data_IF_638372887689
#
_entry.id   IF_638372887689
#
_cell.length_a   1.000
_cell.length_b   1.000
_cell.length_c   1.000
_cell.angle_alpha   90.00
_cell.angle_beta   90.00
_cell.angle_gamma   90.00
#
_symmetry.space_group_name_H-M   'P 1'
#
loop_
_entity.id
_entity.type
_entity.pdbx_description
1 polymer ?
#
# COMPACT_ATOMS: atom_id res chain seq x y z
N UNK A 1 -11.42 7.30 20.36
CA UNK A 1 -9.87 6.03 20.44
C UNK A 1 -9.27 6.73 19.16
N UNK A 2 -7.76 7.13 19.69
CA UNK A 2 -7.00 7.71 18.61
C UNK A 2 -6.41 6.09 18.20
N UNK A 3 -6.81 5.96 17.00
CA UNK A 3 -6.88 4.63 15.89
C UNK A 3 -5.07 4.72 15.37
N UNK A 4 -4.48 3.85 15.71
CA UNK A 4 -2.88 3.82 15.62
C UNK A 4 -2.57 3.49 14.51
N UNK A 5 -3.87 3.56 13.52
CA UNK A 5 -3.50 3.49 12.25
C UNK A 5 -2.71 4.39 11.36
N UNK A 6 -1.66 3.92 10.32
CA UNK A 6 -1.13 4.87 10.05
C UNK A 6 -1.68 5.31 8.37
N UNK A 7 -0.82 6.24 7.73
CA UNK A 7 -1.70 6.26 6.34
C UNK A 7 -0.43 6.53 5.48
N UNK A 8 -0.62 5.88 4.42
CA UNK A 8 0.15 5.75 3.08
C UNK A 8 -0.92 7.17 2.47
N UNK A 9 -0.26 8.11 1.86
CA UNK A 9 -0.38 9.05 1.10
C UNK A 9 -0.22 8.63 -0.46
N UNK A 10 -1.61 8.69 -1.14
CA UNK A 10 -1.80 8.08 -2.50
C UNK A 10 -1.20 8.97 -3.56
N UNK A 11 -0.66 9.91 -4.33
CA UNK A 11 -0.40 10.67 -5.55
C UNK A 11 -0.49 10.20 -6.92
N UNK A 12 -1.08 9.02 -6.81
CA UNK A 12 -0.86 8.46 -8.25
C UNK A 12 -1.99 9.28 -9.56
N UNK A 13 -3.13 9.64 -8.81
CA UNK A 13 -4.39 10.50 -9.53
C UNK A 13 -3.83 11.65 -9.99
N UNK A 14 -2.87 12.46 -9.27
CA UNK A 14 -2.18 13.93 -9.60
C UNK A 14 -0.69 13.42 -10.10
N UNK A 15 -0.04 12.24 -10.89
CA UNK A 15 0.75 12.66 -11.19
C UNK A 15 1.96 13.00 -10.16
N UNK A 16 2.07 13.15 -9.50
CA UNK A 16 2.86 13.03 -8.42
C UNK A 16 3.56 14.64 -8.18
N UNK A 17 2.67 15.72 -8.39
CA UNK A 17 2.58 16.98 -8.43
C UNK A 17 3.13 17.65 -6.78
N UNK A 18 4.57 18.34 -7.56
CA UNK A 18 5.49 18.51 -6.51
C UNK A 18 4.64 19.54 -5.23
N UNK A 19 3.70 19.95 -5.57
CA UNK A 19 2.78 21.14 -4.41
C UNK A 19 2.05 19.67 -3.73
N UNK A 20 1.34 18.98 -4.27
CA UNK A 20 0.66 17.74 -3.46
C UNK A 20 1.33 16.84 -2.54
N UNK A 21 2.86 16.42 -3.17
CA UNK A 21 4.23 15.74 -2.26
C UNK A 21 4.57 16.54 -1.65
N UNK A 22 4.51 17.96 -1.64
CA UNK A 22 4.82 18.37 -0.36
C UNK A 22 3.92 18.49 0.83
N UNK A 23 2.81 18.79 0.69
CA UNK A 23 1.84 18.37 1.72
C UNK A 23 1.46 17.26 2.48
N UNK A 24 1.83 15.85 1.77
CA UNK A 24 1.81 15.03 2.30
C UNK A 24 3.16 14.59 3.04
N UNK A 25 4.61 15.20 2.71
CA UNK A 25 5.66 15.57 3.44
C UNK A 25 5.50 16.19 4.48
N UNK A 26 4.77 17.29 4.58
CA UNK A 26 4.50 18.17 5.79
C UNK A 26 3.16 17.67 6.87
N UNK A 27 2.68 16.55 6.09
CA UNK A 27 1.62 15.90 6.95
C UNK A 27 1.94 14.79 7.81
N UNK A 28 0.70 13.98 8.63
CA UNK A 28 1.40 13.01 9.28
C UNK A 28 1.59 11.78 8.52
N UNK A 29 1.57 12.08 7.49
CA UNK A 29 1.39 10.28 6.85
C UNK A 29 2.86 9.39 6.33
N UNK A 30 2.84 8.08 7.37
CA UNK A 30 4.11 7.57 6.90
C UNK A 30 4.74 7.40 5.60
N UNK A 31 4.10 7.30 4.82
CA UNK A 31 4.59 7.16 3.05
C UNK A 31 3.78 7.98 2.26
N UNK A 32 4.65 7.84 0.92
CA UNK A 32 4.48 9.08 0.43
C UNK A 32 4.16 7.69 -0.89
N UNK A 33 2.89 7.30 -1.70
CA UNK A 33 2.81 5.67 -2.47
C UNK A 33 2.07 6.65 -3.81
N UNK A 34 2.85 5.43 -4.69
CA UNK A 34 2.27 5.67 -6.46
C UNK A 34 2.86 4.28 -6.75
N UNK A 35 1.79 3.99 -7.81
CA UNK A 35 1.36 3.20 -8.84
C UNK A 35 2.44 3.05 -9.99
N UNK A 36 3.63 4.19 -9.89
CA UNK A 36 4.44 4.45 -11.44
C UNK A 36 5.75 4.24 -10.70
N UNK A 37 6.36 3.71 -11.52
CA UNK A 37 7.94 3.86 -11.26
C UNK A 37 8.93 5.45 -11.49
N UNK A 38 7.88 5.50 -12.42
CA UNK A 38 8.22 7.01 -13.58
C UNK A 38 8.11 7.99 -12.53
N UNK A 39 6.61 7.94 -11.39
CA UNK A 39 5.93 8.66 -10.09
C UNK A 39 7.23 8.69 -8.82
N UNK A 40 8.01 7.39 -8.82
CA UNK A 40 8.80 7.44 -7.84
C UNK A 40 10.24 8.03 -8.43
N UNK A 41 10.47 7.84 -9.75
CA UNK A 41 11.53 8.74 -10.44
C UNK A 41 11.46 10.40 -10.28
N UNK A 42 10.38 10.81 -10.26
CA UNK A 42 10.28 11.98 -10.39
C UNK A 42 10.38 12.61 -8.85
N UNK A 43 9.85 11.80 -7.98
CA UNK A 43 10.08 12.55 -6.65
C UNK A 43 11.22 12.17 -5.30
N UNK A 44 12.19 11.33 -6.02
CA UNK A 44 13.64 11.42 -5.58
C UNK A 44 14.56 12.04 -6.44
N UNK A 45 14.39 12.27 -8.11
CA UNK A 45 15.20 13.11 -8.51
C UNK A 45 15.28 14.57 -7.83
N UNK A 46 13.63 14.80 -8.35
CA UNK A 46 13.41 16.08 -7.47
C UNK A 46 13.68 16.32 -5.89
N UNK A 47 13.98 15.47 -4.88
CA UNK A 47 14.11 15.67 -3.84
C UNK A 47 13.24 16.32 -2.65
N UNK A 48 11.68 15.23 -3.30
CA UNK A 48 10.11 16.07 -2.98
C UNK A 48 10.12 15.94 -1.65
N UNK A 49 10.63 14.51 -1.37
CA UNK A 49 10.45 13.99 -0.12
C UNK A 49 11.08 13.16 0.56
N UNK A 50 11.35 13.28 1.64
CA UNK A 50 12.47 12.35 2.77
C UNK A 50 11.59 10.75 3.32
N UNK A 51 10.19 11.45 2.77
CA UNK A 51 9.24 10.33 3.46
C UNK A 51 9.77 8.95 2.65
N UNK A 52 9.46 7.58 3.45
CA UNK A 52 9.62 6.49 2.99
C UNK A 52 8.80 6.31 1.22
N UNK A 53 9.05 5.87 -0.02
CA UNK A 53 8.44 5.44 -0.91
C UNK A 53 7.98 3.97 -1.11
N UNK A 54 6.42 4.16 -1.55
CA UNK A 54 6.00 2.73 -1.69
C UNK A 54 5.23 2.91 -3.13
N UNK A 55 5.42 1.64 -3.56
CA UNK A 55 5.02 0.74 -4.82
C UNK A 55 3.60 0.39 -4.64
N UNK A 56 2.66 0.79 -4.88
CA UNK A 56 1.54 0.08 -4.67
C UNK A 56 0.63 -0.79 -5.75
N UNK A 57 1.77 -1.35 -6.88
CA UNK A 57 1.27 -2.12 -7.54
C UNK A 57 2.67 -3.61 -8.14
N UNK A 58 1.94 -4.61 -8.36
CA UNK A 58 2.97 -5.92 -8.50
C UNK A 58 3.96 -5.02 -9.54
N UNK A 59 5.22 -4.76 -9.55
CA UNK A 59 5.91 -4.18 -10.76
C UNK A 59 6.37 -5.89 -11.64
N UNK A 60 6.20 -4.78 -13.04
CA UNK A 60 7.10 -5.62 -13.87
C UNK A 60 8.63 -5.88 -14.27
N UNK A 61 8.49 -7.15 -13.95
CA UNK A 61 10.09 -8.10 -14.03
C UNK A 61 11.18 -6.96 -14.93
N UNK A 62 11.06 -6.05 -15.93
CA UNK A 62 11.72 -4.77 -16.46
C UNK A 62 11.73 -3.82 -15.77
N UNK A 63 10.96 -3.35 -14.82
CA UNK A 63 11.02 -2.28 -13.46
C UNK A 63 11.57 -2.70 -12.56
N UNK A 64 12.29 -3.86 -11.91
CA UNK A 64 12.60 -4.52 -10.57
C UNK A 64 14.17 -3.50 -10.75
N UNK A 65 14.68 -3.00 -11.36
CA UNK A 65 15.87 -2.27 -11.26
C UNK A 65 15.95 -0.77 -10.68
N UNK A 66 14.52 -0.37 -11.13
CA UNK A 66 14.24 0.75 -10.84
C UNK A 66 13.49 0.89 -9.29
N UNK A 67 12.53 -0.41 -9.48
CA UNK A 67 11.82 -0.25 -8.31
C UNK A 67 12.66 -0.22 -6.87
N UNK A 68 13.73 -1.16 -6.75
CA UNK A 68 14.95 -1.49 -5.74
C UNK A 68 15.14 -0.13 -5.38
N UNK A 69 16.33 0.57 -6.53
CA UNK A 69 16.50 1.84 -6.76
C UNK A 69 15.68 3.16 -6.02
N UNK A 70 14.55 3.24 -6.07
CA UNK A 70 13.34 4.01 -5.97
C UNK A 70 13.20 3.84 -4.91
N UNK A 71 12.43 3.29 -4.40
CA UNK A 71 11.23 2.73 -3.86
C UNK A 71 11.67 1.92 -2.47
N UNK A 72 11.40 2.06 -0.85
CA UNK A 72 11.80 1.61 0.32
C UNK A 72 10.87 0.72 0.36
N UNK A 73 9.63 0.27 -0.16
CA UNK A 73 8.60 -0.63 0.03
C UNK A 73 8.10 -0.91 -1.00
N UNK A 74 7.01 -2.20 -1.36
CA UNK A 74 6.25 -2.52 -2.65
C UNK A 74 5.32 -3.61 -1.89
N UNK A 75 4.22 -3.27 -2.79
CA UNK A 75 2.99 -4.26 -2.78
C UNK A 75 3.14 -6.09 -3.88
N UNK A 76 3.23 -7.01 -3.03
CA UNK A 76 3.55 -8.06 -4.20
C UNK A 76 2.38 -9.04 -4.06
N UNK A 77 2.16 -10.03 -5.04
CA UNK A 77 1.41 -10.80 -5.10
C UNK A 77 1.58 -12.43 -5.90
N UNK A 78 3.15 -12.09 -6.35
CA UNK A 78 3.70 -12.87 -7.40
C UNK A 78 5.28 -13.78 -6.95
N UNK A 79 5.32 -15.04 -6.54
CA UNK A 79 6.04 -15.98 -5.88
C UNK A 79 7.42 -15.54 -7.02
N UNK A 80 7.65 -15.10 -8.37
CA UNK A 80 8.18 -15.34 -9.72
C UNK A 80 8.93 -13.92 -9.34
N UNK A 81 7.77 -12.64 -9.26
CA UNK A 81 8.74 -11.23 -8.90
C UNK A 81 9.12 -11.29 -7.88
N UNK A 82 8.95 -12.00 -6.62
CA UNK A 82 9.49 -11.87 -5.26
C UNK A 82 10.53 -12.23 -5.93
N UNK A 83 11.14 -13.25 -6.25
CA UNK A 83 12.44 -14.17 -6.22
C UNK A 83 13.15 -13.12 -7.10
N UNK A 84 13.01 -12.56 -8.08
CA UNK A 84 13.52 -11.32 -9.13
C UNK A 84 13.93 -10.37 -8.40
N UNK A 85 12.65 -9.54 -7.44
CA UNK A 85 12.54 -9.06 -6.93
C UNK A 85 14.39 -8.68 -5.66
N UNK A 86 13.99 -10.03 -5.35
CA UNK A 86 15.66 -10.41 -4.40
C UNK A 86 16.71 -10.35 -5.06
N UNK A 87 16.65 -10.80 -6.26
CA UNK A 87 17.98 -10.90 -7.19
C UNK A 87 18.32 -9.31 -7.45
N UNK A 88 17.63 -9.08 -7.59
CA UNK A 88 18.07 -7.18 -8.04
C UNK A 88 18.09 -6.49 -6.58
N UNK A 89 17.72 -6.32 -5.21
CA UNK A 89 18.39 -6.31 -4.12
C UNK A 89 19.94 -6.34 -4.02
N UNK A 90 20.00 -7.93 -3.77
CA UNK A 90 20.98 -8.36 -3.90
C UNK A 90 21.65 -7.88 -4.48
N UNK A 91 21.73 -7.14 -5.99
CA UNK A 91 22.87 -6.67 -6.99
C UNK A 91 23.10 -5.17 -6.42
N UNK A 92 22.25 -4.90 -5.81
CA UNK A 92 22.06 -3.49 -5.70
C UNK A 92 22.85 -3.02 -4.11
N UNK A 93 23.15 -4.69 -3.61
CA UNK A 93 23.36 -4.49 -2.26
C UNK A 93 22.53 -3.57 -1.00
N UNK A 94 20.89 -4.13 -1.53
CA UNK A 94 19.77 -3.31 -0.23
C UNK A 94 19.09 -4.48 0.25
N UNK A 95 18.28 -4.02 1.30
CA UNK A 95 17.09 -5.14 1.83
C UNK A 95 15.67 -3.93 0.94
N UNK A 96 14.93 -4.77 0.36
CA UNK A 96 13.66 -4.65 -0.02
C UNK A 96 12.59 -4.75 0.54
N UNK A 97 12.03 -4.00 1.27
CA UNK A 97 10.52 -3.86 2.26
C UNK A 97 9.63 -4.40 1.15
N UNK A 98 8.71 -5.64 1.26
CA UNK A 98 7.67 -6.20 0.43
C UNK A 98 6.45 -6.06 1.78
N UNK A 99 5.18 -6.11 1.77
CA UNK A 99 3.86 -6.39 1.73
C UNK A 99 3.35 -7.45 0.45
N UNK A 100 2.67 -8.55 1.05
CA UNK A 100 2.16 -9.33 0.38
C UNK A 100 0.41 -9.11 0.39
N UNK A 101 0.10 -9.03 -0.91
CA UNK A 101 -1.33 -8.86 -0.68
C UNK A 101 -2.35 -10.11 -1.01
N UNK A 102 -3.38 -10.01 -0.35
CA UNK A 102 -4.07 -11.07 -0.74
C UNK A 102 -5.60 -10.58 -0.82
N UNK A 103 -5.75 -11.41 -1.75
CA UNK A 103 -7.06 -10.92 -2.79
C UNK A 103 -8.24 -11.67 -2.02
N UNK A 104 -9.36 -11.02 -1.59
CA UNK A 104 -10.41 -11.03 -0.83
C UNK A 104 -11.81 -10.70 -1.53
N UNK A 105 -11.68 -11.54 -2.61
CA UNK A 105 -12.95 -11.27 -3.47
C UNK A 105 -13.18 -9.98 -4.73
N UNK A 106 -11.77 -9.10 -4.41
CA UNK A 106 -11.98 -7.96 -5.20
C UNK A 106 -11.33 -8.51 -6.92
N UNK A 107 -10.83 -9.31 -7.06
CA UNK A 107 -10.27 -10.02 -8.18
C UNK A 107 -9.56 -9.26 -8.72
N UNK A 108 -8.49 -8.43 -8.29
CA UNK A 108 -7.74 -7.51 -8.91
C UNK A 108 -6.38 -7.80 -8.79
N UNK A 109 -5.93 -8.40 -7.52
CA UNK A 109 -4.47 -8.53 -7.21
C UNK A 109 -4.69 -9.01 -5.59
N UNK A 110 -3.65 -10.08 -5.85
CA UNK A 110 -3.48 -10.58 -4.32
C UNK A 110 -3.40 -12.25 -4.55
N UNK A 111 -2.76 -13.02 -3.79
CA UNK A 111 -2.95 -14.51 -3.35
C UNK A 111 -3.90 -14.27 -3.65
N UNK A 112 -5.01 -15.59 -3.88
CA UNK A 112 -5.97 -16.40 -3.74
C UNK A 112 -5.93 -17.00 -3.30
N UNK A 113 -5.52 -17.59 -2.51
CA UNK A 113 -5.57 -18.68 -1.85
C UNK A 113 -4.54 -18.40 -0.15
N UNK A 114 -4.68 -18.25 0.76
CA UNK A 114 -4.05 -18.58 2.50
C UNK A 114 -3.12 -18.98 2.31
N UNK A 115 -3.12 -20.20 1.75
CA UNK A 115 -1.28 -21.46 1.62
C UNK A 115 -0.84 -20.65 0.48
N UNK A 116 -1.18 -20.41 -0.18
CA UNK A 116 -0.42 -19.63 -1.28
C UNK A 116 0.90 -17.72 -0.63
N UNK A 117 -0.57 -17.63 0.26
CA UNK A 117 0.10 -16.81 0.89
C UNK A 117 1.41 -16.45 1.89
N UNK A 118 1.02 -17.73 2.65
CA UNK A 118 1.93 -18.29 3.70
C UNK A 118 3.19 -18.77 3.37
N UNK A 119 2.75 -19.78 2.04
CA UNK A 119 3.83 -20.11 1.62
C UNK A 119 4.98 -19.36 0.86
N UNK A 120 4.41 -18.07 0.10
CA UNK A 120 5.14 -17.45 -0.21
C UNK A 120 5.98 -16.19 1.08
N UNK A 121 5.38 -15.89 1.95
CA UNK A 121 5.61 -15.31 3.54
C UNK A 121 6.96 -16.12 3.83
N UNK A 122 6.85 -17.29 3.77
CA UNK A 122 7.65 -18.36 4.43
C UNK A 122 9.22 -18.19 3.54
N UNK A 123 8.52 -18.21 2.21
CA UNK A 123 9.89 -18.39 1.65
C UNK A 123 10.70 -16.73 1.43
N UNK A 124 9.76 -15.40 1.46
CA UNK A 124 10.22 -14.40 1.99
C UNK A 124 11.09 -14.62 3.11
N UNK A 125 10.76 -15.22 4.22
CA UNK A 125 11.78 -14.98 5.37
C UNK A 125 12.59 -15.95 5.34
N UNK A 126 12.50 -16.62 5.37
CA UNK A 126 13.72 -18.20 5.16
C UNK A 126 14.94 -18.29 4.12
N UNK A 127 14.28 -17.43 2.70
CA UNK A 127 14.84 -17.89 1.57
C UNK A 127 15.76 -16.37 1.37
N UNK A 128 14.85 -15.64 0.85
CA UNK A 128 14.97 -14.19 0.00
C UNK A 128 15.71 -13.40 0.36
N UNK A 129 16.92 -13.50 1.07
CA UNK A 129 17.56 -12.19 2.20
C UNK A 129 17.96 -11.04 2.02
N UNK A 130 17.05 -10.89 0.77
CA UNK A 130 17.50 -8.89 0.09
C UNK A 130 16.12 -8.74 0.35
N UNK A 131 15.04 -9.43 0.81
CA UNK A 131 13.58 -8.66 0.72
C UNK A 131 13.82 -8.62 2.68
N UNK A 132 12.63 -7.75 2.83
CA UNK A 132 12.26 -7.97 4.35
C UNK A 132 10.46 -8.26 3.67
N UNK A 133 10.03 -9.03 5.01
CA UNK A 133 8.35 -9.51 4.88
C UNK A 133 8.08 -8.34 5.82
N UNK A 134 7.12 -7.07 5.40
CA UNK A 134 7.21 -5.76 6.56
C UNK A 134 5.55 -5.83 6.34
N UNK A 135 4.84 -6.66 6.14
CA UNK A 135 3.47 -7.18 6.11
C UNK A 135 2.75 -7.72 5.49
N UNK A 136 0.97 -7.92 5.39
CA UNK A 136 0.23 -8.55 4.95
C UNK A 136 -0.63 -7.09 4.24
N UNK A 137 -1.42 -7.17 3.17
CA UNK A 137 -2.56 -6.66 3.25
C UNK A 137 -3.87 -6.58 2.00
N UNK A 138 -4.14 -5.72 1.51
CA UNK A 138 -5.90 -5.86 0.90
C UNK A 138 -6.05 -4.74 -0.11
N UNK A 139 -6.79 -5.22 -1.04
CA UNK A 139 -7.18 -4.21 -2.01
C UNK A 139 -8.90 -4.27 -1.96
N UNK A 140 -9.60 -3.53 -1.62
CA UNK A 140 -11.22 -3.55 -1.96
C UNK A 140 -12.03 -2.90 -2.45
N UNK A 141 -12.90 -2.55 -3.39
CA UNK A 141 -13.59 -1.62 -3.64
C UNK A 141 -12.93 -0.54 -5.11
N UNK A 142 -11.96 -1.39 -5.19
CA UNK A 142 -11.30 -0.68 -6.33
C UNK A 142 -12.20 -0.85 -8.02
N UNK A 143 -13.07 -1.84 -7.90
CA UNK A 143 -13.85 -1.96 -9.40
C UNK A 143 -15.54 -1.61 -8.40
N UNK A 144 -15.57 -1.57 -6.94
CA UNK A 144 -16.67 -1.37 -6.44
C UNK A 144 -17.56 -2.73 -6.08
N UNK A 145 -16.78 -4.02 -6.25
CA UNK A 145 -17.44 -5.29 -6.33
C UNK A 145 -17.33 -5.86 -4.64
N UNK A 146 -16.72 -5.33 -3.97
CA UNK A 146 -16.21 -5.79 -3.00
C UNK A 146 -16.37 -4.54 -1.67
N UNK A 147 -17.11 -4.28 -0.54
CA UNK A 147 -17.28 -3.49 0.24
C UNK A 147 -16.61 -4.01 1.31
N UNK A 148 -15.51 -3.01 1.65
CA UNK A 148 -14.55 -3.46 3.27
C UNK A 148 -15.58 -3.55 4.26
N UNK A 149 -15.05 -4.36 4.78
CA UNK A 149 -16.00 -5.22 6.29
C UNK A 149 -15.70 -5.75 7.59
N UNK A 150 -16.42 -5.78 8.54
CA UNK A 150 -15.46 -6.02 9.68
C UNK A 150 -14.91 -8.08 9.06
N UNK A 151 -15.80 -8.46 8.42
CA UNK A 151 -15.29 -9.56 8.12
C UNK A 151 -14.17 -10.43 7.58
N UNK A 152 -14.57 -9.36 6.06
CA UNK A 152 -12.89 -9.42 5.11
C UNK A 152 -12.29 -9.15 5.75
N UNK A 153 -11.78 -7.86 6.93
CA UNK A 153 -10.45 -7.34 7.50
C UNK A 153 -10.16 -8.11 8.52
N UNK A 154 -11.16 -8.96 9.52
CA UNK A 154 -10.38 -10.19 10.56
C UNK A 154 -10.27 -11.39 9.41
N UNK A 155 -10.47 -11.66 8.41
CA UNK A 155 -9.75 -13.26 7.27
C UNK A 155 -8.05 -12.08 7.29
N UNK A 156 -7.96 -11.13 6.80
CA UNK A 156 -6.79 -10.28 6.49
C UNK A 156 -5.91 -10.63 8.01
N UNK A 157 -6.81 -10.30 9.18
CA UNK A 157 -6.03 -10.12 10.48
C UNK A 157 -5.49 -11.56 10.68
N UNK A 158 -6.48 -12.76 10.18
CA UNK A 158 -6.34 -13.74 10.73
C UNK A 158 -4.70 -14.20 10.11
N UNK A 159 -4.80 -14.49 9.11
CA UNK A 159 -4.18 -14.59 7.74
C UNK A 159 -2.76 -13.64 8.42
N UNK A 160 -2.54 -12.77 8.64
CA UNK A 160 -1.31 -12.03 9.59
C UNK A 160 -0.87 -13.33 10.93
N UNK A 161 -2.03 -13.23 11.43
CA UNK A 161 -1.61 -14.02 13.03
C UNK A 161 -0.53 -15.45 12.79
N UNK A 162 -1.42 -16.40 11.34
CA UNK A 162 -1.10 -17.02 11.15
C UNK A 162 0.42 -16.99 10.58
N UNK A 163 0.74 -16.41 9.27
CA UNK A 163 2.18 -16.03 9.49
C UNK A 163 3.26 -15.81 9.87
N UNK A 164 2.47 -14.52 11.67
CA UNK A 164 3.07 -14.29 12.22
C UNK A 164 3.84 -15.25 12.83
N UNK A 165 2.86 -16.54 13.90
CA UNK A 165 2.62 -17.56 14.24
C UNK A 165 4.36 -18.05 13.80
N UNK A 166 4.01 -18.94 12.14
CA UNK A 166 5.18 -19.40 11.32
C UNK A 166 6.55 -18.81 11.00
N UNK A 167 6.33 -17.38 11.00
CA UNK A 167 7.91 -17.04 10.80
C UNK A 167 8.65 -16.50 12.07
N UNK A 168 7.48 -16.64 13.61
CA UNK A 168 8.23 -16.17 14.33
C UNK A 168 8.16 -15.06 15.05
N UNK A 169 7.57 -14.08 14.50
CA UNK A 169 7.54 -12.41 15.04
C UNK A 169 6.35 -12.09 14.36
N UNK A 170 6.15 -10.69 14.86
CA UNK A 170 4.90 -9.86 14.17
C UNK A 170 5.41 -9.23 12.89
N UNK A 171 4.55 -8.87 12.26
CA UNK A 171 4.65 -7.74 10.58
C UNK A 171 4.37 -6.87 11.73
N UNK A 172 5.04 -5.99 10.49
CA UNK A 172 4.93 -4.57 11.08
C UNK A 172 3.72 -3.71 10.84
N UNK A 173 3.38 -4.27 9.42
CA UNK A 173 1.90 -3.82 8.91
C UNK A 173 0.90 -4.95 8.26
N UNK A 174 -0.40 -4.51 8.71
CA UNK A 174 -1.47 -5.28 8.44
C UNK A 174 -2.36 -3.78 7.82
N UNK A 175 -1.95 -4.30 6.39
CA UNK A 175 -2.61 -3.16 5.41
C UNK A 175 -4.17 -3.15 5.03
N UNK A 176 -5.11 -2.39 5.62
CA UNK A 176 -6.49 -2.75 5.61
C UNK A 176 -7.41 -2.13 4.05
N UNK A 177 -6.68 -1.87 3.02
CA UNK A 177 -7.26 -1.01 1.82
C UNK A 177 -6.90 0.26 1.68
N UNK A 178 -7.49 0.89 0.93
CA UNK A 178 -7.45 1.99 0.25
C UNK A 178 -8.25 3.03 1.05
N UNK A 179 -8.71 4.30 0.53
CA UNK A 179 -9.81 5.41 1.01
C UNK A 179 -11.36 4.64 1.17
N UNK A 180 -11.71 3.47 0.35
CA UNK A 180 -12.70 2.79 0.56
C UNK A 180 -13.06 2.27 2.11
N UNK A 181 -11.46 1.66 3.08
CA UNK A 181 -11.73 1.54 4.00
C UNK A 181 -12.01 2.74 5.35
N UNK A 182 -12.01 3.56 4.96
CA UNK A 182 -11.78 5.02 5.69
C UNK A 182 -12.64 5.19 6.89
N UNK A 183 -14.14 4.74 6.49
CA UNK A 183 -15.10 4.42 7.23
C UNK A 183 -14.79 4.09 8.51
N UNK A 184 -14.64 2.69 8.07
CA UNK A 184 -13.95 1.53 8.88
C UNK A 184 -13.18 2.51 10.10
N UNK A 185 -12.44 2.64 9.84
CA UNK A 185 -11.65 3.43 10.62
C UNK A 185 -11.74 4.77 11.77
N UNK A 186 -12.77 5.72 11.27
CA UNK A 186 -13.02 7.06 11.40
C UNK A 186 -14.54 6.62 12.85
N UNK A 187 -15.15 5.23 12.38
CA UNK A 187 -16.42 5.00 12.80
C UNK A 187 -16.14 3.87 14.17
N UNK A 188 -14.86 3.23 14.34
CA UNK A 188 -14.27 2.60 15.14
C UNK A 188 -14.54 0.91 14.99
N UNK A 189 -15.00 0.81 13.72
CA UNK A 189 -15.31 -0.68 13.29
C UNK A 189 -13.90 -1.32 12.57
N UNK A 190 -12.95 -0.71 12.87
CA UNK A 190 -12.00 -1.74 11.97
C UNK A 190 -11.04 -2.45 13.26
N UNK A 191 -11.10 -3.53 12.50
CA UNK A 191 -9.99 -4.22 13.61
C UNK A 191 -8.78 -3.88 14.26
N UNK A 192 -8.73 -4.06 15.40
CA UNK A 192 -6.93 -3.17 15.77
C UNK A 192 -6.39 -3.60 15.33
N UNK A 193 -5.87 -4.74 14.94
CA UNK A 193 -4.46 -5.09 14.60
C UNK A 193 -4.62 -4.24 13.20
N UNK A 194 -5.48 -4.13 12.04
CA UNK A 194 -5.32 -3.44 10.77
C UNK A 194 -4.62 -1.52 11.78
N UNK A 195 -3.69 -1.47 11.03
CA UNK A 195 -2.48 -0.38 11.37
C UNK A 195 -1.85 0.34 10.52
N UNK A 196 -2.22 0.24 8.71
CA UNK A 196 -2.11 0.81 7.88
C UNK A 196 -3.25 0.95 6.96
N UNK A 197 -3.77 2.38 6.15
CA UNK A 197 -4.57 2.46 4.99
C UNK A 197 -3.48 3.36 4.02
N UNK A 198 -3.91 3.44 2.69
CA UNK A 198 -3.25 3.89 1.63
C UNK A 198 -4.24 4.79 0.85
N UNK A 199 -4.34 5.92 0.99
CA UNK A 199 -5.58 6.81 1.05
C UNK A 199 -5.22 7.53 0.15
N UNK A 200 -5.36 7.42 -1.21
CA UNK A 200 -5.27 8.66 -2.72
C UNK A 200 -6.66 9.47 -3.19
N UNK A 201 -8.14 8.73 -2.90
CA UNK A 201 -9.20 9.47 -3.13
C UNK A 201 -9.77 10.68 -1.82
N UNK A 202 -9.81 9.69 -0.57
CA UNK A 202 -10.50 10.63 0.64
C UNK A 202 -9.25 12.08 0.59
N UNK A 203 -7.99 11.62 0.11
CA UNK A 203 -7.02 12.86 0.73
C UNK A 203 -7.48 13.46 -0.23
N UNK A 204 -7.79 13.98 -1.42
CA UNK A 204 -7.49 14.90 -2.23
C UNK A 204 -9.00 14.96 -2.66
N UNK A 205 -9.63 14.49 -3.07
CA UNK A 205 -11.39 14.94 -2.53
C UNK A 205 -12.14 15.05 -1.66
N UNK A 206 -11.67 14.72 -0.62
CA UNK A 206 -12.29 14.54 0.93
C UNK A 206 -13.51 13.70 0.81
N UNK A 207 -13.82 12.37 -0.11
CA UNK A 207 -14.87 11.85 0.16
C UNK A 207 -14.04 10.58 -1.01
N UNK A 208 -14.80 9.37 -0.61
CA UNK A 208 -14.86 8.29 -1.37
C UNK A 208 -16.48 7.37 -1.59
N UNK A 209 -16.77 6.99 -2.97
CA UNK A 209 -17.47 5.68 -3.27
C UNK A 209 -18.81 6.76 -1.97
N UNK A 210 -19.60 6.24 -1.05
CA UNK A 210 -20.79 6.34 -0.16
C UNK A 210 -20.37 6.88 1.04
N UNK A 211 -18.98 7.66 1.46
CA UNK A 211 -18.36 7.95 2.42
C UNK A 211 -18.01 9.27 2.24
N UNK A 212 -18.29 10.38 2.73
CA UNK A 212 -18.11 12.22 2.74
C UNK A 212 -18.30 12.44 3.97
N UNK A 213 -17.49 12.80 4.52
CA UNK A 213 -17.48 13.22 5.84
C UNK A 213 -17.27 14.86 6.27
N UNK A 214 -18.12 15.45 6.76
CA UNK A 214 -18.26 17.01 5.96
C UNK A 214 -17.28 17.64 7.39
N UNK A 215 -16.22 17.27 7.88
CA UNK A 215 -15.06 17.61 8.24
C UNK A 215 -13.61 17.68 7.49
N UNK A 216 -14.22 16.83 6.11
CA UNK A 216 -12.87 16.97 5.16
C UNK A 216 -13.58 18.27 4.09
N UNK A 217 -12.31 18.71 3.55
CA UNK A 217 -12.45 20.05 2.26
C UNK A 217 -12.73 19.06 1.33
N UNK A 218 -13.33 19.09 0.06
CA UNK A 218 -14.09 18.46 -0.74
C UNK A 218 -13.33 19.67 -2.34
N UNK A 219 -12.86 20.88 -2.24
CA UNK A 219 -12.02 21.75 -2.64
C UNK A 219 -11.26 22.01 -3.04
N UNK A 220 -10.17 21.00 -2.98
CA UNK A 220 -9.13 20.92 -2.67
C UNK A 220 -8.25 20.95 -3.99
N UNK A 221 -8.88 20.59 -4.94
CA UNK A 221 -8.39 20.62 -6.35
C UNK A 221 -9.47 20.88 -6.96
N UNK A 222 -9.11 22.34 -8.33
CA UNK A 222 -9.80 22.76 -9.20
C UNK A 222 -9.08 22.53 -10.36
N UNK A 223 -10.15 21.99 -11.57
CA UNK A 223 -9.68 21.58 -13.03
C UNK A 223 -10.06 22.82 -13.75
N UNK A 224 -9.48 23.74 -14.48
CA UNK A 224 -9.80 24.69 -15.33
C UNK A 224 -9.74 24.17 -16.58
N UNK A 225 -10.61 24.07 -17.66
CA UNK A 225 -10.35 23.61 -18.79
C UNK A 225 -10.84 24.82 -20.26
N UNK A 226 -10.56 25.58 -21.05
CA UNK A 226 -10.78 25.99 -21.80
C UNK A 226 -11.43 25.01 -23.23
N UNK A 227 -12.78 25.71 -23.22
CA UNK A 227 -13.54 25.13 -24.64
C UNK A 227 -12.98 25.47 -26.15
N UNK A 228 -12.68 24.71 -27.00
CA UNK A 228 -12.06 25.24 -28.27
C UNK A 228 -13.25 24.57 -29.49
#
# INVERSE_FOLDING_TARGET
HDSLIEVAGVVKAVSALPEIVRVYEESGVKFIATSRVSQLRIMREAGLTQKPLMLIRIPMLSELPDVVALSDISLQSDITVLRALNEEAKRQNKIHEVILMMDLGDLREGFWNEEDALDAALEVENKLKNLRLAGVGVNLSCYGSVVPTKRNMQALVSLAADIEREIGRQLDYVSGGASTSAYMALNGTMPYRINLLRFGEIGLLGESDNFSPDFLHKDVLTIKAEVI
#
